data_IF_061588018571
#
_entry.id   IF_061588018571
#
_cell.length_a   1.000
_cell.length_b   1.000
_cell.length_c   1.000
_cell.angle_alpha   90.00
_cell.angle_beta   90.00
_cell.angle_gamma   90.00
#
_symmetry.space_group_name_H-M   'P 1'
#
loop_
_entity.id
_entity.type
_entity.pdbx_description
1 polymer ?
#
# COMPACT_ATOMS: atom_id res chain seq x y z
N UNK A 1 -20.75 -3.57 50.76
CA UNK A 1 -20.68 -4.66 51.76
C UNK A 1 -19.21 -5.13 51.42
N UNK A 2 -18.75 -4.89 49.50
CA UNK A 2 -17.63 -5.55 49.48
C UNK A 2 -16.38 -4.08 49.49
N UNK A 3 -16.37 -3.53 50.22
CA UNK A 3 -15.66 -2.45 50.81
C UNK A 3 -14.64 -2.78 51.66
N UNK A 4 -14.86 -3.81 52.59
CA UNK A 4 -14.16 -4.25 53.99
C UNK A 4 -14.11 -6.12 53.96
N UNK A 5 -12.74 -6.37 53.87
CA UNK A 5 -12.24 -7.77 53.55
C UNK A 5 -13.14 -8.37 54.71
N UNK A 6 -12.90 -7.70 56.39
CA UNK A 6 -13.07 -8.44 57.25
C UNK A 6 -14.68 -8.78 57.37
N UNK A 7 -15.56 -8.33 56.93
CA UNK A 7 -17.12 -8.11 57.05
C UNK A 7 -17.34 -9.00 55.65
N UNK A 8 -16.85 -9.13 54.16
CA UNK A 8 -16.84 -9.97 53.38
C UNK A 8 -16.63 -11.52 54.44
N UNK A 9 -15.76 -11.71 54.85
CA UNK A 9 -15.02 -13.17 55.93
C UNK A 9 -16.27 -13.18 56.33
N UNK A 10 -16.81 -12.55 57.16
CA UNK A 10 -17.90 -12.73 58.14
C UNK A 10 -19.65 -13.19 57.21
N UNK A 11 -19.56 -12.68 56.69
CA UNK A 11 -20.31 -12.66 55.35
C UNK A 11 -20.21 -14.39 54.68
N UNK A 12 -19.44 -14.59 54.07
CA UNK A 12 -18.81 -16.19 54.19
C UNK A 12 -19.02 -16.97 54.61
N UNK A 13 -18.99 -16.76 56.29
CA UNK A 13 -18.42 -17.98 57.29
C UNK A 13 -20.18 -17.88 57.43
N UNK A 14 -21.27 -17.08 57.69
CA UNK A 14 -22.44 -17.33 57.37
C UNK A 14 -23.36 -17.69 56.26
N UNK A 15 -22.40 -18.54 55.58
CA UNK A 15 -23.19 -19.00 54.16
C UNK A 15 -23.71 -17.83 53.16
N UNK A 16 -23.04 -16.65 53.21
CA UNK A 16 -23.61 -15.26 52.64
C UNK A 16 -22.90 -15.50 51.00
N UNK A 17 -22.27 -16.55 50.31
CA UNK A 17 -21.52 -16.52 49.56
C UNK A 17 -22.80 -16.25 48.25
N UNK A 18 -23.76 -16.47 47.90
CA UNK A 18 -24.58 -15.94 46.60
C UNK A 18 -24.73 -14.69 46.90
N UNK A 19 -25.34 -13.95 48.47
CA UNK A 19 -25.57 -12.97 48.52
C UNK A 19 -24.15 -11.74 47.78
N UNK A 20 -23.10 -12.17 48.49
CA UNK A 20 -21.37 -11.81 48.17
C UNK A 20 -21.50 -11.69 46.17
N UNK A 21 -21.41 -13.00 45.55
CA UNK A 21 -20.99 -12.98 44.57
C UNK A 21 -22.33 -12.46 43.66
N UNK A 22 -23.58 -11.73 43.50
CA UNK A 22 -24.49 -11.14 43.19
C UNK A 22 -24.53 -10.03 43.03
N UNK A 23 -23.24 -9.03 44.32
CA UNK A 23 -22.99 -7.86 44.70
C UNK A 23 -21.69 -7.52 44.71
N UNK A 24 -20.96 -8.41 43.32
CA UNK A 24 -19.75 -8.23 43.55
C UNK A 24 -19.68 -7.21 42.23
N UNK A 25 -18.63 -6.39 42.17
CA UNK A 25 -18.75 -5.53 40.60
C UNK A 25 -17.14 -4.94 40.82
N UNK A 26 -17.29 -4.09 40.00
CA UNK A 26 -15.78 -3.98 39.36
C UNK A 26 -14.80 -3.12 40.07
N UNK A 27 -15.78 -2.42 41.30
CA UNK A 27 -15.09 -1.58 42.49
C UNK A 27 -14.10 -2.02 43.09
N UNK A 28 -14.83 -3.86 43.60
CA UNK A 28 -14.57 -4.40 44.63
C UNK A 28 -13.59 -5.43 44.68
N UNK A 29 -12.16 -4.83 43.40
CA UNK A 29 -11.52 -5.82 42.95
C UNK A 29 -10.23 -5.91 44.35
N UNK A 30 -10.06 -5.27 44.98
CA UNK A 30 -9.11 -4.99 45.79
C UNK A 30 -9.87 -6.07 47.28
N UNK A 31 -10.83 -5.83 47.22
CA UNK A 31 -11.15 -6.69 48.64
C UNK A 31 -11.07 -8.17 47.85
N UNK A 32 -11.67 -8.29 46.99
CA UNK A 32 -11.82 -9.52 46.31
C UNK A 32 -10.34 -10.39 46.23
N UNK A 33 -9.25 -9.70 45.80
CA UNK A 33 -7.84 -9.98 45.98
C UNK A 33 -7.22 -10.61 46.92
N UNK A 34 -8.01 -9.63 48.35
CA UNK A 34 -7.94 -9.95 49.87
C UNK A 34 -8.22 -10.94 50.50
N UNK A 35 -9.29 -11.62 49.66
CA UNK A 35 -9.68 -13.10 50.19
C UNK A 35 -8.48 -14.02 49.61
N UNK A 36 -8.65 -15.42 50.43
CA UNK A 36 -8.01 -16.58 50.58
C UNK A 36 -8.85 -17.04 49.16
N UNK A 37 -7.67 -18.22 48.03
CA UNK A 37 -7.85 -18.63 47.28
C UNK A 37 -9.38 -19.39 47.43
N UNK A 38 -9.07 -20.62 48.47
CA UNK A 38 -10.90 -20.82 48.71
C UNK A 38 -11.97 -20.29 49.15
N UNK A 39 -12.02 -18.97 49.78
CA UNK A 39 -12.69 -17.86 49.48
C UNK A 39 -12.91 -17.32 48.43
N UNK A 40 -12.24 -16.96 47.75
CA UNK A 40 -12.57 -16.74 46.05
C UNK A 40 -13.28 -17.70 45.40
N UNK A 41 -12.94 -18.93 45.75
CA UNK A 41 -13.61 -20.15 44.75
C UNK A 41 -14.99 -20.51 45.49
N UNK A 42 -15.63 -20.33 46.45
CA UNK A 42 -16.64 -20.14 47.51
C UNK A 42 -17.40 -19.39 46.90
N UNK A 43 -17.22 -18.50 46.62
CA UNK A 43 -18.16 -17.10 46.09
C UNK A 43 -18.37 -17.22 44.24
N UNK A 44 -17.33 -17.69 43.89
CA UNK A 44 -17.71 -18.20 42.31
C UNK A 44 -18.89 -19.16 42.28
N UNK A 45 -18.38 -20.20 42.81
CA UNK A 45 -18.97 -21.36 42.88
C UNK A 45 -20.57 -21.20 43.04
N UNK A 46 -20.84 -20.50 44.49
CA UNK A 46 -22.34 -19.63 44.61
C UNK A 46 -22.88 -18.90 43.31
N UNK A 47 -22.04 -18.31 42.39
CA UNK A 47 -22.52 -17.80 41.37
C UNK A 47 -23.11 -18.37 40.31
N UNK A 48 -23.73 -17.97 39.28
CA UNK A 48 -24.61 -18.78 38.01
C UNK A 48 -23.43 -18.03 37.01
N UNK A 49 -23.64 -19.45 35.94
CA UNK A 49 -22.79 -19.33 34.94
C UNK A 49 -22.90 -17.59 34.38
N UNK A 50 -23.82 -17.78 34.04
CA UNK A 50 -23.70 -15.94 33.46
C UNK A 50 -23.16 -14.51 34.36
N UNK A 51 -23.30 -14.88 35.65
CA UNK A 51 -22.66 -14.25 36.57
C UNK A 51 -21.01 -14.35 36.83
N UNK A 52 -20.38 -15.39 36.43
CA UNK A 52 -18.91 -15.82 36.43
C UNK A 52 -18.46 -14.87 34.63
N UNK A 53 -18.98 -14.96 34.00
CA UNK A 53 -18.97 -14.21 32.40
C UNK A 53 -18.96 -12.85 32.66
N UNK A 54 -20.16 -12.21 33.63
CA UNK A 54 -19.71 -10.76 33.78
C UNK A 54 -18.75 -10.53 35.17
N UNK A 55 -18.47 -11.53 35.85
CA UNK A 55 -17.42 -11.11 36.53
C UNK A 55 -15.64 -10.96 35.67
N UNK A 56 -15.43 -12.13 34.51
CA UNK A 56 -14.27 -12.49 33.92
C UNK A 56 -14.69 -11.17 32.95
N UNK A 57 -15.25 -10.54 32.73
CA UNK A 57 -15.89 -9.40 31.67
C UNK A 57 -15.54 -8.18 32.77
N UNK A 58 -15.12 -8.06 34.12
CA UNK A 58 -14.84 -7.42 34.94
C UNK A 58 -13.56 -7.25 34.98
N UNK A 59 -12.82 -8.31 35.45
CA UNK A 59 -11.19 -8.55 35.08
C UNK A 59 -11.12 -8.32 34.05
N UNK A 60 -11.32 -8.38 33.16
CA UNK A 60 -10.97 -7.83 32.01
C UNK A 60 -10.69 -6.22 31.83
N UNK A 61 -11.40 -5.63 31.97
CA UNK A 61 -11.37 -4.15 32.35
C UNK A 61 -10.39 -3.64 33.64
N UNK A 62 -9.68 -4.25 34.37
CA UNK A 62 -8.77 -4.31 35.58
C UNK A 62 -7.34 -4.67 34.49
N UNK A 63 -6.80 -3.17 34.29
CA UNK A 63 -4.87 -3.37 33.87
C UNK A 63 -4.32 -3.89 34.68
N UNK A 64 -4.43 -4.83 35.70
CA UNK A 64 -3.37 -4.73 36.77
C UNK A 64 -2.98 -6.09 36.89
N UNK A 65 -1.45 -6.67 37.07
CA UNK A 65 -0.82 -7.88 37.40
C UNK A 65 -2.35 -8.66 38.14
N UNK A 66 -3.18 -8.32 38.97
CA UNK A 66 -4.13 -8.81 40.00
C UNK A 66 -5.30 -9.56 39.22
N UNK A 67 -5.53 -9.28 37.46
CA UNK A 67 -6.74 -9.70 36.57
C UNK A 67 -6.49 -11.72 36.32
N UNK A 68 -4.91 -11.58 36.53
CA UNK A 68 -4.63 -12.73 36.45
C UNK A 68 -4.91 -14.09 37.82
N UNK A 69 -4.94 -13.30 38.99
CA UNK A 69 -5.78 -14.49 40.20
C UNK A 69 -6.74 -14.72 39.83
N UNK A 70 -7.55 -13.49 39.37
CA UNK A 70 -9.38 -14.06 38.91
C UNK A 70 -9.42 -14.55 37.90
N UNK A 71 -8.81 -15.16 36.78
CA UNK A 71 -8.82 -15.84 36.08
C UNK A 71 -8.24 -17.44 36.62
N UNK A 72 -7.32 -17.07 37.37
CA UNK A 72 -6.85 -18.79 37.70
C UNK A 72 -7.65 -19.42 38.87
N UNK A 73 -8.70 -18.59 39.36
CA UNK A 73 -10.21 -18.84 40.17
C UNK A 73 -11.23 -19.41 39.29
N UNK A 74 -11.48 -18.64 38.04
CA UNK A 74 -11.79 -19.18 37.02
C UNK A 74 -12.24 -20.17 36.26
N UNK A 75 -10.34 -20.68 35.92
CA UNK A 75 -10.96 -21.57 35.22
C UNK A 75 -11.09 -22.92 35.56
N UNK A 76 -10.97 -22.86 37.07
CA UNK A 76 -11.79 -24.40 37.80
C UNK A 76 -13.10 -24.91 37.10
N UNK A 77 -13.47 -23.83 36.60
CA UNK A 77 -15.32 -24.05 36.71
C UNK A 77 -15.42 -25.02 34.95
N UNK A 78 -15.85 -25.79 34.99
CA UNK A 78 -16.33 -26.45 33.43
C UNK A 78 -17.25 -26.09 32.97
N UNK A 79 -17.97 -25.66 33.58
CA UNK A 79 -19.27 -24.49 32.84
C UNK A 79 -18.78 -23.07 32.35
N UNK A 80 -17.46 -22.65 32.31
CA UNK A 80 -17.52 -21.00 31.94
C UNK A 80 -17.62 -21.18 30.24
N UNK A 81 -18.08 -19.84 29.77
CA UNK A 81 -18.19 -19.82 28.65
C UNK A 81 -16.48 -20.03 27.60
N UNK A 82 -17.03 -19.92 26.55
CA UNK A 82 -15.91 -19.58 25.94
C UNK A 82 -15.42 -18.68 25.32
N UNK A 83 -16.35 -17.26 25.75
CA UNK A 83 -14.98 -16.14 25.60
C UNK A 83 -14.55 -16.08 27.06
N UNK A 84 -15.28 -16.39 28.15
CA UNK A 84 -14.50 -15.93 29.41
C UNK A 84 -12.72 -17.38 29.37
N UNK A 85 -13.22 -18.39 28.55
CA UNK A 85 -11.62 -19.41 28.18
C UNK A 85 -10.61 -18.48 27.31
N UNK A 86 -11.18 -18.13 26.80
CA UNK A 86 -10.75 -17.24 25.55
C UNK A 86 -9.96 -16.07 25.68
N UNK A 87 -10.69 -15.73 26.78
CA UNK A 87 -9.96 -14.15 27.37
C UNK A 87 -8.84 -14.48 28.66
N UNK A 88 -9.04 -15.65 29.41
CA UNK A 88 -8.07 -16.14 30.19
C UNK A 88 -6.68 -16.23 29.64
N UNK A 89 -6.68 -17.15 28.20
CA UNK A 89 -5.49 -17.32 27.48
C UNK A 89 -4.92 -16.00 26.63
N UNK A 90 -5.91 -15.02 26.35
CA UNK A 90 -5.06 -13.85 26.38
C UNK A 90 -4.52 -12.59 27.17
N UNK A 91 -4.66 -13.15 28.60
CA UNK A 91 -3.84 -12.62 29.85
C UNK A 91 -2.78 -12.99 29.87
N UNK A 92 -2.18 -14.38 29.46
CA UNK A 92 -1.03 -14.85 29.53
C UNK A 92 0.07 -14.42 28.88
N UNK A 93 -0.22 -13.54 27.65
CA UNK A 93 0.53 -12.99 26.51
C UNK A 93 0.33 -11.66 26.64
N UNK A 94 -0.85 -10.63 27.04
CA UNK A 94 -0.98 -9.84 27.59
C UNK A 94 0.64 -8.55 27.72
N UNK A 95 0.49 -7.58 27.29
CA UNK A 95 1.89 -6.55 27.63
C UNK A 95 2.41 -6.49 28.97
N UNK A 96 1.34 -7.18 29.64
CA UNK A 96 1.56 -6.83 31.08
C UNK A 96 2.52 -8.03 32.05
N UNK A 97 2.06 -9.41 31.29
CA UNK A 97 2.04 -10.68 31.87
C UNK A 97 3.45 -11.41 32.38
N UNK A 98 4.50 -10.57 31.97
CA UNK A 98 5.38 -11.15 31.99
C UNK A 98 6.10 -12.72 31.68
N UNK A 99 7.26 -13.55 32.08
CA UNK A 99 6.92 -14.61 31.83
C UNK A 99 5.78 -15.26 32.55
N UNK A 100 5.47 -16.59 31.17
CA UNK A 100 4.79 -16.76 31.23
C UNK A 100 4.62 -18.39 32.20
N UNK A 101 3.90 -18.32 33.60
CA UNK A 101 3.71 -19.40 34.36
C UNK A 101 3.37 -20.76 33.51
N UNK A 102 4.20 -22.20 33.32
CA UNK A 102 3.66 -23.05 33.10
C UNK A 102 2.44 -24.11 33.47
N UNK A 103 2.30 -23.98 34.90
CA UNK A 103 1.27 -24.54 35.06
C UNK A 103 0.37 -23.85 35.35
N UNK A 104 -0.19 -22.51 35.39
CA UNK A 104 -1.51 -21.85 35.08
C UNK A 104 -1.56 -21.58 33.26
N UNK A 105 -0.35 -21.78 32.37
CA UNK A 105 -0.36 -21.63 31.34
C UNK A 105 -1.05 -23.33 31.01
N UNK A 106 -1.02 -24.19 31.60
CA UNK A 106 -1.66 -25.51 30.89
C UNK A 106 -3.13 -25.66 31.62
N UNK A 107 -3.18 -25.05 32.80
CA UNK A 107 -5.04 -25.17 33.46
C UNK A 107 -5.73 -24.19 32.46
N UNK A 108 -5.03 -23.00 32.31
CA UNK A 108 -6.03 -22.11 30.81
C UNK A 108 -5.77 -23.55 29.59
N UNK A 109 -5.49 -23.57 29.34
CA UNK A 109 -5.66 -24.43 27.83
C UNK A 109 -6.28 -25.63 28.12
N UNK A 110 -6.31 -26.19 29.31
CA UNK A 110 -7.15 -27.39 29.12
C UNK A 110 -8.60 -27.28 29.46
N UNK A 111 -8.59 -26.09 30.14
CA UNK A 111 -10.34 -25.08 30.35
C UNK A 111 -11.06 -25.31 29.06
N UNK A 112 -10.02 -24.22 28.40
CA UNK A 112 -10.33 -23.49 27.06
C UNK A 112 -10.28 -24.15 25.70
N UNK A 113 -9.34 -25.58 25.77
CA UNK A 113 -9.47 -26.35 24.16
C UNK A 113 -10.34 -26.72 23.86
N UNK A 114 -11.46 -27.66 24.60
CA UNK A 114 -13.01 -28.09 24.58
C UNK A 114 -13.69 -27.09 23.64
N UNK A 115 -13.57 -25.65 24.03
CA UNK A 115 -14.46 -24.67 22.98
C UNK A 115 -14.14 -24.26 21.83
N UNK A 116 -13.09 -24.54 21.54
CA UNK A 116 -12.14 -24.37 20.66
C UNK A 116 -13.26 -24.79 19.24
N UNK A 117 -13.91 -26.01 18.88
CA UNK A 117 -14.72 -26.20 17.55
C UNK A 117 -15.70 -24.80 17.60
N UNK A 118 -16.40 -24.75 18.85
CA UNK A 118 -17.18 -24.05 18.72
C UNK A 118 -16.76 -21.94 18.58
N UNK A 119 -15.86 -21.98 19.59
CA UNK A 119 -14.71 -20.99 19.42
C UNK A 119 -13.59 -20.60 18.92
N UNK A 120 -13.45 -21.02 17.50
CA UNK A 120 -12.07 -21.27 17.13
C UNK A 120 -10.76 -20.05 17.14
N UNK A 121 -10.96 -18.48 17.89
CA UNK A 121 -10.26 -17.44 18.61
C UNK A 121 -9.80 -18.39 19.59
N UNK A 122 -10.01 -19.10 20.47
CA UNK A 122 -9.56 -20.10 20.68
C UNK A 122 -8.43 -20.69 20.68
N UNK A 123 -8.46 -21.56 19.39
CA UNK A 123 -7.27 -22.25 18.94
C UNK A 123 -6.01 -21.28 18.62
N UNK A 124 -6.67 -19.87 17.92
CA UNK A 124 -4.98 -19.00 17.70
C UNK A 124 -4.53 -18.44 19.22
N UNK A 125 -5.40 -17.97 20.22
CA UNK A 125 -4.94 -18.02 21.58
C UNK A 125 -3.73 -18.95 22.43
N UNK A 126 -4.13 -20.61 21.68
CA UNK A 126 -3.64 -21.43 22.36
C UNK A 126 -2.51 -21.97 21.66
N UNK A 127 -2.34 -21.66 20.45
CA UNK A 127 -1.21 -21.98 19.09
C UNK A 127 -0.16 -20.61 19.97
N UNK A 128 -0.57 -19.32 20.19
CA UNK A 128 0.52 -18.30 20.88
C UNK A 128 0.97 -18.96 22.21
N UNK A 129 -0.11 -19.53 23.14
CA UNK A 129 0.66 -19.81 24.67
C UNK A 129 1.70 -20.84 24.58
N UNK A 130 1.13 -22.11 23.19
CA UNK A 130 2.31 -23.33 23.07
C UNK A 130 3.30 -22.66 23.05
N UNK A 131 3.66 -21.66 21.92
CA UNK A 131 4.52 -21.01 21.30
C UNK A 131 6.05 -20.25 22.47
N UNK A 132 4.97 -19.81 23.39
CA UNK A 132 5.64 -18.90 24.49
C UNK A 132 5.99 -20.26 25.68
N UNK A 133 5.30 -21.30 25.55
CA UNK A 133 6.12 -22.33 26.42
C UNK A 133 7.25 -23.10 25.65
N UNK A 134 7.57 -22.75 24.21
CA UNK A 134 8.37 -23.57 23.67
C UNK A 134 8.26 -24.57 23.16
N UNK A 135 6.82 -25.36 23.41
CA UNK A 135 6.64 -25.96 22.32
C UNK A 135 5.83 -26.31 20.98
N UNK A 136 6.51 -26.46 20.23
CA UNK A 136 6.36 -25.79 18.49
C UNK A 136 5.26 -27.03 17.94
N UNK A 137 5.60 -28.06 18.18
CA UNK A 137 4.90 -29.41 18.14
C UNK A 137 3.38 -29.27 18.68
N UNK A 138 3.38 -28.63 20.10
CA UNK A 138 1.55 -28.56 19.90
C UNK A 138 0.91 -27.51 19.24
N UNK A 139 1.53 -26.48 18.91
CA UNK A 139 1.33 -25.10 18.12
C UNK A 139 0.70 -25.67 17.19
N UNK A 140 1.51 -27.02 16.03
CA UNK A 140 0.96 -27.53 14.93
C UNK A 140 -0.62 -28.18 15.06
N UNK A 141 -0.28 -29.08 16.04
CA UNK A 141 -1.73 -30.24 16.63
C UNK A 141 -2.66 -28.82 16.64
N UNK A 142 -2.37 -27.57 17.69
CA UNK A 142 -3.50 -26.86 17.81
C UNK A 142 -3.95 -26.06 16.73
N UNK A 143 -3.47 -26.23 15.66
CA UNK A 143 -3.73 -25.39 14.43
C UNK A 143 -4.48 -26.56 13.46
N UNK A 144 -3.68 -28.10 13.54
CA UNK A 144 -4.28 -29.09 12.52
C UNK A 144 -5.72 -29.34 13.34
N UNK A 145 -6.07 -29.05 14.05
CA UNK A 145 -7.52 -28.99 14.93
C UNK A 145 -8.28 -27.89 14.73
N UNK A 146 -7.50 -27.17 14.64
CA UNK A 146 -8.73 -26.05 14.06
C UNK A 146 -9.05 -26.35 12.82
N UNK A 147 -8.14 -26.98 11.71
CA UNK A 147 -8.16 -26.96 10.55
C UNK A 147 -9.71 -28.30 10.59
N UNK A 148 -9.25 -28.93 11.20
CA UNK A 148 -10.55 -30.37 11.37
C UNK A 148 -11.61 -29.93 11.97
N UNK A 149 -12.11 -28.74 12.45
CA UNK A 149 -13.03 -28.11 13.05
C UNK A 149 -14.13 -27.40 11.85
N UNK A 150 -13.50 -27.51 10.71
CA UNK A 150 -14.26 -26.67 9.36
C UNK A 150 -14.20 -24.95 9.47
N UNK A 151 -12.88 -24.88 10.20
CA UNK A 151 -12.99 -23.35 10.44
C UNK A 151 -11.71 -22.51 9.63
N UNK A 152 -11.76 -21.58 9.12
CA UNK A 152 -10.80 -20.32 8.44
C UNK A 152 -9.42 -20.32 9.37
N UNK A 153 -8.83 -20.85 8.55
CA UNK A 153 -7.18 -20.46 9.37
C UNK A 153 -6.24 -18.85 9.21
N UNK A 154 -7.11 -18.30 7.79
CA UNK A 154 -6.43 -17.32 7.65
C UNK A 154 -5.55 -16.38 8.87
N UNK A 155 -6.80 -15.96 9.88
CA UNK A 155 -6.19 -15.39 11.25
C UNK A 155 -5.15 -15.93 11.80
N UNK A 156 -5.10 -17.66 12.19
CA UNK A 156 -4.08 -17.90 12.51
C UNK A 156 -2.75 -18.08 11.74
N UNK A 157 -2.27 -17.96 10.42
CA UNK A 157 -1.64 -17.73 9.08
C UNK A 157 -1.05 -16.28 9.68
N UNK A 158 -2.17 -15.18 9.13
CA UNK A 158 -1.43 -13.92 9.53
C UNK A 158 -1.21 -13.56 11.08
N UNK A 159 -1.23 -14.66 12.08
CA UNK A 159 -0.75 -13.83 13.72
C UNK A 159 0.81 -14.23 13.56
N UNK A 160 1.35 -12.62 13.48
CA UNK A 160 2.35 -12.16 13.70
C UNK A 160 3.38 -12.88 15.08
N UNK A 161 2.67 -12.99 16.20
CA UNK A 161 3.27 -13.65 17.12
C UNK A 161 3.45 -15.29 16.70
N UNK A 162 3.06 -15.67 15.64
CA UNK A 162 3.26 -16.87 15.07
C UNK A 162 4.13 -16.82 14.12
N UNK A 163 5.30 -15.70 13.61
CA UNK A 163 6.09 -15.82 12.81
C UNK A 163 6.61 -16.69 12.83
N UNK A 164 7.32 -16.88 13.89
CA UNK A 164 8.99 -17.83 14.21
C UNK A 164 8.53 -19.12 13.95
N UNK A 165 7.08 -19.46 13.52
CA UNK A 165 6.64 -21.18 13.55
C UNK A 165 6.82 -20.86 11.79
N UNK A 166 7.13 -20.52 11.02
CA UNK A 166 6.79 -20.80 9.44
C UNK A 166 8.38 -21.75 8.97
N UNK A 167 9.16 -21.66 9.89
CA UNK A 167 10.29 -22.13 9.67
C UNK A 167 10.29 -23.42 10.29
N UNK A 168 9.24 -23.93 10.84
CA UNK A 168 8.75 -25.35 10.87
C UNK A 168 7.88 -26.12 9.76
N UNK A 169 8.45 -26.95 9.41
CA UNK A 169 8.13 -27.71 8.13
C UNK A 169 6.48 -27.80 8.27
N UNK A 170 5.65 -29.13 9.93
CA UNK A 170 4.73 -29.34 10.02
C UNK A 170 3.96 -27.85 9.89
N UNK A 171 3.91 -27.08 10.49
CA UNK A 171 3.78 -25.60 10.82
C UNK A 171 3.22 -24.85 8.99
N UNK A 172 4.32 -25.14 8.14
CA UNK A 172 3.70 -24.57 7.05
C UNK A 172 3.32 -25.10 6.48
N UNK A 173 3.41 -26.48 5.80
CA UNK A 173 2.30 -27.50 5.57
C UNK A 173 0.96 -27.51 5.28
N UNK A 174 0.52 -26.60 6.72
CA UNK A 174 -0.85 -26.98 7.19
C UNK A 174 -1.50 -25.75 6.21
N UNK A 175 -0.78 -24.94 5.72
CA UNK A 175 -1.30 -23.76 4.66
C UNK A 175 -0.63 -23.77 3.20
N UNK A 176 0.18 -24.75 3.07
CA UNK A 176 0.69 -25.15 1.48
C UNK A 176 -0.47 -24.54 0.65
N UNK A 177 -1.79 -24.76 0.66
CA UNK A 177 -3.20 -24.94 -0.33
C UNK A 177 -3.10 -23.45 0.01
N UNK A 178 -2.70 -22.68 1.10
CA UNK A 178 -3.22 -21.12 0.68
C UNK A 178 -2.27 -20.07 0.50
N UNK A 179 -2.43 -18.34 0.37
CA UNK A 179 -1.47 -17.69 -0.42
C UNK A 179 -0.34 -17.51 1.07
N UNK A 180 0.63 -17.54 0.88
CA UNK A 180 1.58 -16.91 2.05
C UNK A 180 1.05 -16.06 2.60
N UNK A 181 1.70 -16.66 4.47
CA UNK A 181 1.39 -14.74 5.13
C UNK A 181 1.81 -13.52 5.02
N UNK A 182 0.76 -12.24 5.15
CA UNK A 182 0.95 -11.10 4.99
C UNK A 182 2.05 -10.93 6.31
N UNK A 183 2.90 -10.83 6.37
CA UNK A 183 4.04 -9.78 7.55
C UNK A 183 3.82 -8.33 7.10
N UNK A 184 3.31 -7.90 8.24
CA UNK A 184 2.72 -6.22 8.25
C UNK A 184 3.82 -5.56 9.05
N UNK A 185 4.98 -5.84 9.06
CA UNK A 185 5.95 -5.11 9.92
C UNK A 185 7.61 -5.94 9.47
N UNK A 186 8.82 -5.62 9.24
CA UNK A 186 9.89 -6.14 8.47
C UNK A 186 10.53 -6.66 9.33
N UNK A 187 10.50 -6.38 11.08
CA UNK A 187 11.34 -7.31 12.26
C UNK A 187 10.44 -8.15 12.14
N UNK A 188 9.00 -8.53 11.89
CA UNK A 188 8.55 -9.76 12.25
C UNK A 188 8.81 -10.80 11.02
N UNK A 189 8.88 -10.13 9.69
CA UNK A 189 9.38 -10.83 8.56
C UNK A 189 10.70 -11.88 8.95
N UNK A 190 11.47 -10.53 9.60
CA UNK A 190 13.16 -11.49 9.70
C UNK A 190 12.83 -12.42 10.72
N UNK A 191 12.16 -12.22 11.96
CA UNK A 191 12.34 -13.28 12.98
C UNK A 191 11.68 -14.45 12.89
N UNK A 192 10.73 -14.49 11.43
CA UNK A 192 10.11 -15.59 10.73
C UNK A 192 10.92 -16.81 9.99
N UNK A 193 12.37 -15.80 9.76
CA UNK A 193 13.23 -16.80 8.78
C UNK A 193 13.31 -16.01 7.22
N UNK A 194 14.20 -15.50 7.29
CA UNK A 194 13.97 -14.18 5.89
C UNK A 194 13.75 -15.37 4.57
N UNK A 195 14.14 -16.32 4.15
CA UNK A 195 13.54 -17.75 3.18
C UNK A 195 11.95 -17.67 3.44
N UNK A 196 10.93 -17.85 4.28
CA UNK A 196 9.85 -17.87 4.54
C UNK A 196 8.90 -17.02 4.03
N UNK A 197 9.49 -15.80 4.11
CA UNK A 197 9.01 -14.41 3.92
C UNK A 197 8.27 -14.44 2.27
N UNK A 198 7.48 -14.55 1.72
CA UNK A 198 7.19 -14.19 0.27
C UNK A 198 6.02 -12.97 0.20
N UNK A 199 5.49 -12.48 1.55
CA UNK A 199 4.20 -11.03 1.21
C UNK A 199 4.61 -10.33 2.85
N UNK A 200 5.25 -9.32 1.88
CA UNK A 200 5.50 -8.20 3.42
C UNK A 200 4.30 -6.82 2.78
N UNK A 201 4.14 -5.85 4.05
CA UNK A 201 3.71 -5.04 4.33
C UNK A 201 4.15 -4.10 5.00
N UNK A 202 5.11 -2.92 4.71
CA UNK A 202 6.16 -2.47 6.14
C UNK A 202 5.59 -0.55 5.47
N UNK A 203 5.49 -0.42 6.87
CA UNK A 203 5.73 1.61 6.79
C UNK A 203 6.71 1.63 6.86
N UNK A 204 7.71 0.90 7.50
CA UNK A 204 9.34 1.69 7.96
C UNK A 204 10.27 0.37 8.07
N UNK A 205 11.65 0.62 7.52
CA UNK A 205 12.55 -0.11 7.71
C UNK A 205 13.08 -0.21 9.00
N UNK A 206 14.71 -1.34 9.12
CA UNK A 206 15.32 -1.03 8.58
C UNK A 206 16.04 -1.36 6.93
N UNK A 207 15.69 -0.51 5.90
CA UNK A 207 15.79 -1.36 4.27
C UNK A 207 16.58 -1.61 4.07
N UNK A 208 18.09 -1.74 4.51
CA UNK A 208 18.98 -2.55 4.26
C UNK A 208 18.94 -4.16 4.62
N UNK A 209 18.06 -4.37 4.97
CA UNK A 209 17.18 -5.54 5.74
C UNK A 209 16.59 -6.75 4.68
N UNK A 210 15.91 -5.85 3.74
CA UNK A 210 15.26 -6.11 2.81
C UNK A 210 15.82 -7.40 1.95
N UNK A 211 16.99 -6.78 1.32
CA UNK A 211 17.91 -7.81 0.78
C UNK A 211 17.85 -9.23 1.39
N UNK A 212 18.07 -9.83 2.54
CA UNK A 212 17.72 -10.97 2.95
C UNK A 212 16.56 -10.87 2.91
N UNK A 213 15.33 -10.93 2.59
CA UNK A 213 14.08 -11.45 2.14
C UNK A 213 14.09 -12.11 0.54
N UNK A 214 15.24 -12.95 0.16
CA UNK A 214 15.62 -13.09 -0.71
C UNK A 214 13.94 -13.90 -1.77
N UNK A 215 13.36 -14.63 -1.09
CA UNK A 215 12.01 -15.39 -1.63
C UNK A 215 10.90 -14.20 -1.70
N UNK A 216 10.96 -13.01 -1.00
CA UNK A 216 9.79 -12.07 -1.05
C UNK A 216 9.33 -12.04 -2.68
N UNK A 217 8.24 -11.93 -2.69
CA UNK A 217 7.19 -12.10 -4.28
C UNK A 217 6.50 -10.22 -4.64
N UNK A 218 6.35 -10.10 -3.18
CA UNK A 218 5.15 -8.90 -3.22
C UNK A 218 5.40 -8.61 -2.25
N UNK A 219 5.53 -7.01 -2.52
CA UNK A 219 5.46 -6.17 -1.30
C UNK A 219 4.99 -5.02 -1.46
N UNK A 220 4.21 -4.22 -0.23
CA UNK A 220 3.39 -3.07 0.00
C UNK A 220 3.82 -1.88 0.94
N UNK A 221 4.58 -1.17 0.54
CA UNK A 221 5.25 -0.39 1.24
C UNK A 221 5.06 1.39 1.08
N UNK A 222 5.33 1.92 2.16
CA UNK A 222 5.30 2.87 2.67
C UNK A 222 6.44 3.91 1.46
N UNK A 223 5.72 4.68 0.75
CA UNK A 223 6.32 5.77 0.48
C UNK A 223 7.14 6.70 1.29
N UNK A 224 8.84 6.61 0.90
CA UNK A 224 9.61 7.86 1.78
C UNK A 224 10.91 7.43 2.08
N UNK A 225 10.93 6.46 1.62
CA UNK A 225 12.35 5.54 1.79
C UNK A 225 13.64 5.30 0.67
N UNK A 226 14.71 6.00 -0.11
CA UNK A 226 15.27 5.72 -0.97
C UNK A 226 15.97 4.06 -0.66
N UNK A 227 16.08 3.76 0.62
CA UNK A 227 16.99 3.31 0.71
C UNK A 227 16.54 1.36 0.34
N UNK A 228 14.88 1.74 0.26
CA UNK A 228 14.03 0.89 0.20
C UNK A 228 14.23 0.05 -1.22
N UNK A 229 14.47 0.98 -2.38
CA UNK A 229 14.76 0.51 -3.67
C UNK A 229 15.28 -0.16 -3.63
N UNK A 230 16.65 0.05 -3.41
CA UNK A 230 17.78 -0.59 -3.60
C UNK A 230 17.70 -1.88 -3.17
N UNK A 231 16.90 -2.23 -2.22
CA UNK A 231 16.95 -3.17 -1.47
C UNK A 231 16.07 -4.28 -2.43
N UNK A 232 14.72 -3.40 -2.38
CA UNK A 232 13.69 -4.23 -3.57
C UNK A 232 14.39 -4.81 -5.00
N UNK A 233 15.54 -3.65 -5.60
CA UNK A 233 15.82 -4.27 -6.77
C UNK A 233 16.87 -5.31 -6.45
N UNK A 234 17.33 -5.21 -5.80
CA UNK A 234 17.99 -7.23 -5.86
C UNK A 234 17.32 -8.36 -5.17
N UNK A 235 16.00 -8.08 -5.29
CA UNK A 235 15.02 -9.28 -5.09
C UNK A 235 14.90 -9.82 -6.27
N UNK A 236 15.01 -11.46 -6.30
CA UNK A 236 15.17 -11.79 -7.85
C UNK A 236 13.47 -12.56 -7.82
N UNK A 237 13.19 -12.80 -7.15
CA UNK A 237 11.39 -13.39 -7.10
C UNK A 237 10.68 -12.07 -6.93
N UNK A 238 10.88 -10.66 -6.70
CA UNK A 238 9.78 -9.96 -6.78
C UNK A 238 8.61 -9.25 -8.19
N UNK A 239 7.48 -9.80 -7.75
CA UNK A 239 6.55 -10.02 -8.89
C UNK A 239 5.85 -8.53 -8.69
N UNK A 240 5.41 -8.24 -7.45
CA UNK A 240 4.84 -6.93 -7.36
C UNK A 240 5.15 -6.27 -6.36
N UNK A 241 4.85 -4.92 -6.78
CA UNK A 241 5.22 -3.80 -5.88
C UNK A 241 4.10 -3.19 -5.68
N UNK A 242 4.52 -2.32 -4.36
CA UNK A 242 3.08 -1.10 -4.35
C UNK A 242 3.54 -0.17 -3.71
N UNK A 243 3.39 1.00 -3.97
CA UNK A 243 4.08 2.14 -2.74
C UNK A 243 2.99 2.99 -2.77
N UNK A 244 2.30 3.42 -1.35
CA UNK A 244 1.85 4.35 -1.15
C UNK A 244 2.01 5.48 -0.25
N UNK A 245 0.88 6.93 -0.05
CA UNK A 245 1.75 7.67 0.98
C UNK A 245 2.31 8.92 0.31
N UNK A 246 2.27 9.85 1.29
CA UNK A 246 2.83 11.24 1.03
C UNK A 246 4.87 11.47 0.21
N UNK A 247 4.91 11.48 -0.82
CA UNK A 247 6.15 11.89 -1.05
C UNK A 247 6.28 13.35 -0.32
N UNK A 248 7.65 13.53 0.56
CA UNK A 248 7.79 14.27 0.81
C UNK A 248 9.42 15.28 0.07
N UNK A 249 9.63 14.58 -0.55
CA UNK A 249 10.84 14.67 -1.97
C UNK A 249 10.24 14.67 -3.04
N UNK A 250 11.63 15.15 -4.07
CA UNK A 250 11.68 14.13 -4.97
C UNK A 250 11.88 12.71 -5.15
N UNK A 251 11.43 12.05 -6.47
CA UNK A 251 11.67 10.60 -6.65
C UNK A 251 12.94 10.39 -7.46
N UNK A 252 13.66 9.51 -6.90
CA UNK A 252 14.92 8.97 -7.54
C UNK A 252 14.51 8.24 -8.47
N UNK A 253 14.70 8.45 -9.88
CA UNK A 253 14.23 8.01 -11.30
C UNK A 253 15.13 7.24 -11.12
N UNK A 254 16.53 7.05 -10.70
CA UNK A 254 16.95 5.83 -11.22
C UNK A 254 16.95 4.50 -10.29
N UNK A 255 16.01 4.79 -9.45
CA UNK A 255 16.26 3.62 -8.62
C UNK A 255 14.30 2.61 -9.12
N UNK A 256 13.73 4.03 -9.53
CA UNK A 256 12.66 3.44 -10.29
C UNK A 256 12.73 3.00 -11.34
N UNK A 257 13.99 2.99 -12.33
CA UNK A 257 13.70 2.62 -13.29
C UNK A 257 14.54 1.31 -13.28
N UNK A 258 15.58 1.07 -12.30
CA UNK A 258 15.83 -0.75 -12.01
C UNK A 258 14.64 -1.23 -11.66
N UNK A 259 13.91 -0.81 -10.59
CA UNK A 259 12.68 -2.05 -10.83
C UNK A 259 11.44 -2.10 -12.07
N UNK A 260 11.26 -0.76 -12.41
CA UNK A 260 10.66 -1.03 -14.12
C UNK A 260 11.48 -2.23 -15.04
N UNK A 261 12.65 -2.47 -14.67
CA UNK A 261 13.79 -3.25 -15.07
C UNK A 261 13.63 -4.90 -14.52
N UNK A 262 13.15 -5.36 -13.55
CA UNK A 262 13.03 -6.44 -12.86
C UNK A 262 12.27 -7.40 -14.04
N UNK A 263 13.60 -8.41 -14.15
CA UNK A 263 12.39 -9.54 -14.77
C UNK A 263 11.20 -9.78 -14.45
N UNK A 264 11.31 -10.20 -13.32
CA UNK A 264 10.73 -10.95 -12.45
C UNK A 264 9.04 -10.25 -12.01
N UNK A 265 9.13 -8.84 -12.29
CA UNK A 265 8.18 -8.27 -11.66
C UNK A 265 7.18 -7.64 -13.28
N UNK A 266 5.60 -8.42 -12.26
CA UNK A 266 4.64 -8.40 -13.47
C UNK A 266 3.46 -6.90 -12.86
N UNK A 267 3.77 -6.42 -11.43
CA UNK A 267 2.47 -5.69 -10.80
C UNK A 267 3.57 -4.69 -10.17
N UNK A 268 3.29 -3.46 -10.57
CA UNK A 268 4.27 -2.09 -10.34
C UNK A 268 2.94 -1.05 -10.33
N UNK A 269 2.76 -0.72 -9.10
CA UNK A 269 1.78 0.61 -8.52
C UNK A 269 2.61 1.48 -7.67
N UNK A 270 2.16 2.66 -8.05
CA UNK A 270 2.65 3.69 -7.26
C UNK A 270 1.66 5.19 -7.13
N UNK A 271 1.22 5.05 -5.81
CA UNK A 271 0.39 6.05 -5.45
C UNK A 271 0.67 6.87 -4.28
N UNK A 272 1.63 7.57 -4.78
CA UNK A 272 2.45 8.85 -3.80
C UNK A 272 1.91 9.95 -4.59
N UNK A 273 2.01 11.53 -3.62
CA UNK A 273 1.25 12.91 -4.19
C UNK A 273 0.81 13.07 -5.20
N UNK A 274 -0.71 12.90 -5.04
CA UNK A 274 -1.30 13.05 -6.55
C UNK A 274 -0.70 12.25 -8.04
N UNK A 275 0.37 11.88 -7.97
CA UNK A 275 1.17 10.42 -9.11
C UNK A 275 0.32 9.20 -8.54
N UNK A 276 -0.82 8.77 -9.60
CA UNK A 276 -0.95 7.54 -9.65
C UNK A 276 -0.16 6.72 -10.88
N UNK A 277 0.41 5.38 -10.68
CA UNK A 277 0.59 4.91 -11.67
C UNK A 277 0.40 3.40 -11.42
N UNK A 278 -0.33 2.82 -12.66
CA UNK A 278 -0.81 1.54 -12.87
C UNK A 278 0.10 0.59 -13.27
N UNK A 279 -0.38 -1.00 -13.00
CA UNK A 279 0.61 -1.75 -13.54
C UNK A 279 0.74 -1.99 -15.03
N UNK A 280 -0.33 -1.23 -15.76
CA UNK A 280 -0.79 -1.34 -17.06
C UNK A 280 0.07 -0.37 -17.89
N UNK A 281 0.28 0.76 -17.29
CA UNK A 281 1.16 1.57 -17.60
C UNK A 281 2.74 1.08 -17.61
N UNK A 282 3.33 0.39 -16.51
CA UNK A 282 4.47 0.08 -16.38
C UNK A 282 4.95 -0.91 -17.30
N UNK A 283 3.68 -1.64 -17.95
CA UNK A 283 3.55 -2.60 -18.36
C UNK A 283 3.76 -2.26 -20.29
N UNK A 284 2.55 -0.84 -20.13
CA UNK A 284 3.24 -0.88 -21.34
C UNK A 284 4.49 0.01 -21.96
N UNK A 285 5.05 0.55 -20.95
CA UNK A 285 6.30 1.55 -20.85
C UNK A 285 7.67 -0.19 -21.49
N UNK A 286 7.79 -1.25 -20.59
CA UNK A 286 8.53 -2.00 -20.85
C UNK A 286 8.32 -2.15 -22.68
N UNK A 287 7.51 -3.00 -22.69
CA UNK A 287 6.96 -3.10 -23.78
C UNK A 287 7.11 -2.14 -25.55
N UNK A 288 7.32 -0.81 -25.18
CA UNK A 288 8.06 0.34 -25.46
C UNK A 288 9.18 0.26 -25.81
N UNK A 289 9.65 -0.24 -24.75
CA UNK A 289 11.53 0.10 -24.61
C UNK A 289 12.08 -1.32 -25.25
N UNK A 290 11.19 -2.55 -25.29
CA UNK A 290 12.02 -3.91 -25.71
C UNK A 290 11.11 -3.29 -27.36
N UNK A 291 10.55 -2.77 -28.08
CA UNK A 291 9.78 -2.11 -29.22
C UNK A 291 10.68 -1.52 -30.11
N UNK A 292 11.41 -0.98 -29.61
CA UNK A 292 11.54 0.59 -30.18
C UNK A 292 13.54 0.35 -29.53
N UNK A 293 13.62 -0.37 -28.79
CA UNK A 293 14.96 -0.48 -28.59
C UNK A 293 15.74 0.52 -27.85
N UNK A 294 15.15 1.16 -27.34
CA UNK A 294 15.71 2.36 -26.88
C UNK A 294 16.89 2.52 -25.42
N UNK A 295 17.44 3.33 -26.28
CA UNK A 295 19.18 3.54 -24.94
C UNK A 295 18.25 3.96 -23.54
N UNK A 296 19.50 3.66 -22.70
CA UNK A 296 19.45 3.38 -21.61
C UNK A 296 18.95 5.08 -20.86
N UNK A 297 19.61 6.27 -21.23
CA UNK A 297 19.22 7.42 -20.86
C UNK A 297 17.81 7.63 -21.47
N UNK A 298 16.92 7.38 -22.50
CA UNK A 298 15.90 7.48 -23.15
C UNK A 298 14.65 6.76 -22.19
N UNK A 299 15.40 6.07 -21.86
CA UNK A 299 14.64 4.72 -20.98
C UNK A 299 14.53 5.71 -19.51
N UNK A 300 15.56 6.15 -18.88
CA UNK A 300 15.63 6.72 -17.68
C UNK A 300 14.72 7.81 -17.90
N UNK A 301 14.54 9.09 -18.98
CA UNK A 301 13.62 10.01 -18.97
C UNK A 301 12.24 9.68 -19.07
N UNK A 302 12.11 8.53 -20.11
CA UNK A 302 10.74 7.98 -19.53
C UNK A 302 10.00 7.52 -18.55
N UNK A 303 11.19 7.29 -17.49
CA UNK A 303 10.94 6.50 -15.73
C UNK A 303 10.52 7.72 -15.55
N UNK A 304 11.30 9.01 -15.46
CA UNK A 304 11.36 10.25 -14.61
C UNK A 304 9.95 10.78 -15.00
N UNK A 305 9.29 10.76 -16.43
CA UNK A 305 8.26 11.17 -16.90
C UNK A 305 6.56 10.70 -16.62
N UNK A 306 6.94 9.39 -16.50
CA UNK A 306 6.12 8.30 -15.80
C UNK A 306 5.52 8.58 -14.68
N UNK A 307 6.77 8.83 -13.97
CA UNK A 307 6.68 8.18 -12.12
C UNK A 307 6.28 10.00 -11.67
N UNK A 308 6.49 10.74 -12.79
CA UNK A 308 6.91 12.42 -12.58
C UNK A 308 7.49 12.81 -11.26
N UNK A 309 8.89 12.96 -11.89
CA UNK A 309 9.85 11.85 -10.05
C UNK A 309 10.51 13.72 -9.83
N UNK A 310 10.05 14.58 -10.55
CA UNK A 310 10.83 16.39 -9.81
C UNK A 310 12.31 15.85 -8.71
N UNK A 311 12.93 15.16 -9.70
CA UNK A 311 14.44 15.09 -9.17
C UNK A 311 15.43 15.48 -10.29
N UNK A 312 14.68 16.30 -11.07
CA UNK A 312 15.77 17.12 -12.35
C UNK A 312 15.88 16.29 -13.58
N UNK A 313 15.27 15.15 -13.60
CA UNK A 313 16.28 14.20 -14.17
C UNK A 313 15.18 14.64 -16.13
N UNK A 314 14.25 15.12 -15.96
CA UNK A 314 13.52 15.56 -17.13
C UNK A 314 14.30 16.60 -17.80
N UNK A 315 14.58 17.79 -17.04
CA UNK A 315 15.25 19.04 -17.18
C UNK A 315 16.57 18.58 -17.78
N UNK A 316 16.93 17.64 -17.41
CA UNK A 316 18.38 17.47 -17.47
C UNK A 316 18.61 16.74 -19.06
N UNK A 317 17.68 16.28 -19.82
CA UNK A 317 17.39 15.97 -20.85
C UNK A 317 17.21 17.13 -22.10
N UNK A 318 16.95 17.82 -21.82
CA UNK A 318 16.53 19.45 -22.34
C UNK A 318 15.04 18.95 -22.92
N UNK A 319 15.39 19.95 -24.01
CA UNK A 319 14.25 20.09 -25.39
C UNK A 319 14.12 19.35 -26.10
N UNK A 320 15.39 18.73 -26.26
CA UNK A 320 15.37 17.63 -27.10
C UNK A 320 14.74 16.07 -26.73
N UNK A 321 15.45 15.82 -25.34
CA UNK A 321 14.87 14.35 -24.98
C UNK A 321 13.52 14.40 -24.62
N UNK A 322 13.04 16.14 -24.27
CA UNK A 322 11.47 15.69 -24.33
C UNK A 322 10.49 16.05 -25.58
N UNK A 323 11.54 16.68 -26.63
CA UNK A 323 10.37 16.42 -27.66
C UNK A 323 10.34 14.91 -28.38
N UNK A 324 11.81 14.22 -28.14
CA UNK A 324 11.77 12.81 -28.36
C UNK A 324 10.87 11.35 -27.47
N UNK A 325 10.69 12.13 -26.60
CA UNK A 325 9.52 11.39 -25.50
C UNK A 325 8.15 11.69 -25.87
N UNK A 326 7.78 12.47 -26.95
CA UNK A 326 6.49 12.65 -27.53
C UNK A 326 6.07 11.43 -27.91
N UNK A 327 6.75 11.00 -28.86
CA UNK A 327 6.95 9.43 -29.70
C UNK A 327 6.77 8.64 -28.65
N UNK A 328 6.50 7.93 -27.67
CA UNK A 328 6.49 7.15 -26.84
C UNK A 328 4.80 6.91 -26.95
N UNK A 329 5.06 5.14 -26.59
CA UNK A 329 3.81 4.89 -27.11
C UNK A 329 2.59 4.90 -25.95
N UNK A 330 3.69 5.24 -24.40
CA UNK A 330 2.50 5.17 -23.47
C UNK A 330 2.42 6.65 -23.06
N UNK A 331 1.23 6.78 -23.20
CA UNK A 331 0.45 8.50 -23.16
C UNK A 331 0.24 9.14 -21.95
N UNK A 332 0.91 8.66 -20.92
CA UNK A 332 1.22 9.15 -19.58
C UNK A 332 2.71 10.04 -19.66
N UNK A 333 3.19 9.10 -20.25
CA UNK A 333 4.69 9.93 -20.82
C UNK A 333 4.61 11.07 -21.65
N UNK A 334 3.92 10.66 -22.93
CA UNK A 334 3.50 11.94 -23.86
C UNK A 334 3.13 12.95 -23.28
N UNK A 335 2.17 12.74 -21.83
CA UNK A 335 0.80 13.67 -21.40
C UNK A 335 2.16 14.61 -20.74
N UNK A 336 2.94 13.94 -19.72
CA UNK A 336 3.83 15.25 -18.70
C UNK A 336 5.20 15.26 -19.69
N UNK A 337 5.54 14.82 -20.74
CA UNK A 337 6.44 15.23 -21.45
C UNK A 337 5.84 16.96 -22.38
N UNK A 338 4.64 16.76 -22.75
CA UNK A 338 3.91 17.63 -23.49
C UNK A 338 3.95 18.98 -22.00
N UNK A 339 3.65 18.84 -20.77
CA UNK A 339 3.14 19.61 -19.56
C UNK A 339 4.39 19.89 -19.81
N UNK A 340 5.53 19.18 -19.48
CA UNK A 340 6.79 20.02 -18.92
C UNK A 340 7.40 21.03 -20.39
N UNK A 341 7.52 20.73 -22.20
CA UNK A 341 7.74 21.20 -23.09
C UNK A 341 6.56 22.74 -23.38
N UNK A 342 5.58 22.55 -22.34
CA UNK A 342 5.22 24.09 -22.53
C UNK A 342 5.49 25.02 -21.58
N UNK A 343 6.48 24.68 -20.38
CA UNK A 343 7.00 25.91 -19.75
C UNK A 343 8.31 26.33 -21.06
N UNK A 344 8.57 25.38 -21.31
CA UNK A 344 9.63 25.56 -22.01
C UNK A 344 10.16 26.38 -23.54
N UNK A 345 9.04 25.47 -23.98
CA UNK A 345 8.45 26.29 -25.33
C UNK A 345 7.47 27.34 -25.39
N UNK A 346 8.61 28.37 -25.38
CA UNK A 346 7.90 29.98 -25.93
C UNK A 346 7.12 30.30 -27.32
N UNK A 347 5.98 30.58 -27.42
CA UNK A 347 5.32 31.50 -28.58
C UNK A 347 6.29 32.66 -28.72
N UNK A 348 7.05 33.02 -29.88
CA UNK A 348 7.74 34.45 -30.08
C UNK A 348 7.13 35.12 -30.39
N UNK A 349 7.86 36.30 -29.33
CA UNK A 349 7.63 37.72 -28.80
C UNK A 349 7.20 37.90 -30.07
N UNK A 350 5.61 38.59 -30.21
CA UNK A 350 4.75 39.60 -31.41
C UNK A 350 3.90 38.92 -32.18
N UNK A 351 3.91 37.28 -31.48
CA UNK A 351 3.43 36.28 -32.58
C UNK A 351 3.78 35.61 -33.92
N UNK A 352 2.52 35.50 -34.66
CA UNK A 352 3.00 34.95 -36.23
C UNK A 352 3.02 35.71 -37.42
N UNK A 353 4.01 36.55 -37.43
CA UNK A 353 3.73 37.42 -38.89
C UNK A 353 3.13 37.16 -39.85
N UNK A 354 2.52 38.49 -40.33
CA UNK A 354 1.98 37.92 -42.02
C UNK A 354 3.06 37.29 -42.96
N UNK A 355 2.84 36.22 -43.55
CA UNK A 355 3.53 35.33 -44.84
C UNK A 355 4.52 34.79 -43.79
N UNK A 356 4.20 34.12 -42.85
CA UNK A 356 5.14 33.16 -42.47
C UNK A 356 4.72 31.66 -42.46
N UNK A 357 5.80 30.86 -42.92
CA UNK A 357 5.77 30.12 -43.49
C UNK A 357 5.54 28.45 -41.04
N UNK A 358 4.80 27.77 -41.97
CA UNK A 358 4.80 27.06 -40.06
C UNK A 358 4.83 25.49 -40.78
N UNK A 359 5.29 24.64 -40.20
CA UNK A 359 5.75 23.55 -40.53
C UNK A 359 4.92 22.48 -39.29
N UNK A 360 4.14 21.66 -39.40
CA UNK A 360 3.47 20.59 -38.79
C UNK A 360 3.73 19.18 -38.44
N UNK A 361 4.95 18.83 -37.35
CA UNK A 361 5.72 17.76 -37.06
C UNK A 361 4.42 16.71 -36.82
N UNK A 362 3.81 16.16 -37.10
CA UNK A 362 2.92 15.14 -36.30
C UNK A 362 1.71 14.95 -36.27
N UNK A 363 0.90 13.84 -35.65
CA UNK A 363 -0.43 14.10 -35.62
C UNK A 363 -0.84 14.99 -34.79
N UNK A 364 -1.91 15.84 -34.81
CA UNK A 364 -2.19 16.78 -34.11
C UNK A 364 -3.75 16.65 -33.59
N UNK A 365 -3.93 16.99 -32.05
CA UNK A 365 -5.39 17.14 -31.82
C UNK A 365 -6.45 17.68 -32.50
N UNK A 366 -6.28 19.06 -33.15
CA UNK A 366 -7.13 19.68 -33.86
C UNK A 366 -7.70 18.81 -35.58
N UNK A 367 -8.51 19.42 -35.84
CA UNK A 367 -8.77 18.91 -37.29
C UNK A 367 -7.87 20.15 -38.15
N UNK A 368 -6.79 19.13 -39.53
CA UNK A 368 -5.61 19.73 -39.79
C UNK A 368 -6.53 20.86 -40.65
N UNK A 369 -7.91 20.52 -41.31
CA UNK A 369 -8.06 21.12 -42.24
C UNK A 369 -8.47 22.93 -41.59
N UNK A 370 -9.45 22.50 -40.54
CA UNK A 370 -9.67 24.30 -39.58
C UNK A 370 -8.15 24.69 -39.32
N UNK A 371 -7.65 23.94 -38.78
CA UNK A 371 -6.05 25.16 -38.56
C UNK A 371 -5.30 25.35 -39.51
N UNK A 372 -5.74 24.88 -40.68
CA UNK A 372 -4.62 25.24 -41.98
C UNK A 372 -5.32 26.54 -42.66
N UNK A 373 -7.14 26.68 -42.23
CA UNK A 373 -8.23 27.58 -42.56
C UNK A 373 -7.79 28.81 -41.67
N UNK A 374 -7.77 28.82 -39.96
CA UNK A 374 -7.08 29.60 -38.86
C UNK A 374 -6.21 30.05 -39.48
N UNK A 375 -5.14 29.42 -39.96
CA UNK A 375 -3.91 29.96 -40.08
C UNK A 375 -4.03 30.87 -41.49
N UNK A 376 -4.45 30.36 -42.56
CA UNK A 376 -4.72 31.45 -43.75
C UNK A 376 -5.40 32.44 -43.56
N UNK A 377 -6.09 32.65 -42.62
CA UNK A 377 -7.15 34.01 -41.97
C UNK A 377 -6.61 34.85 -41.55
N UNK A 378 -5.12 34.26 -40.88
CA UNK A 378 -4.61 35.49 -39.90
C UNK A 378 -3.14 35.05 -41.13
N UNK A 379 -3.12 35.12 -42.32
CA UNK A 379 -2.25 34.88 -43.32
C UNK A 379 -0.99 34.70 -43.09
N UNK A 380 -0.94 33.20 -42.89
CA UNK A 380 0.04 32.19 -42.39
C UNK A 380 -0.31 31.16 -43.16
N UNK A 381 1.12 30.56 -43.84
CA UNK A 381 1.22 29.57 -44.39
C UNK A 381 1.40 28.21 -43.87
N UNK A 382 0.93 27.14 -44.07
CA UNK A 382 1.35 25.68 -43.95
C UNK A 382 2.04 25.19 -45.02
N UNK A 383 3.78 24.96 -44.33
CA UNK A 383 4.50 24.47 -45.20
C UNK A 383 4.31 22.74 -45.56
N UNK A 384 5.00 22.18 -46.09
CA UNK A 384 5.81 20.34 -46.06
C UNK A 384 7.19 20.36 -45.76
N UNK A 385 7.90 21.08 -46.52
CA UNK A 385 9.33 20.93 -45.87
C UNK A 385 10.02 22.74 -45.73
N UNK A 386 11.10 22.87 -44.66
CA UNK A 386 11.58 24.01 -44.40
C UNK A 386 11.93 24.76 -45.52
N UNK A 387 11.60 26.11 -45.83
CA UNK A 387 12.39 27.20 -46.63
C UNK A 387 12.48 28.30 -45.87
N UNK A 388 12.86 29.55 -46.79
CA UNK A 388 13.46 30.82 -46.40
C UNK A 388 12.21 31.45 -45.36
N UNK A 389 10.76 31.03 -45.71
CA UNK A 389 10.00 31.72 -45.01
C UNK A 389 9.46 30.83 -43.66
N UNK A 390 9.98 29.80 -43.45
CA UNK A 390 9.41 28.58 -42.12
C UNK A 390 10.38 29.78 -41.21
N UNK A 391 9.35 30.16 -39.94
CA UNK A 391 9.54 30.91 -38.79
C UNK A 391 9.18 29.78 -37.55
N UNK A 392 8.75 28.76 -37.63
CA UNK A 392 8.43 27.86 -36.48
C UNK A 392 7.98 26.27 -36.71
N UNK A 393 8.08 25.31 -36.23
CA UNK A 393 7.15 23.88 -36.11
C UNK A 393 6.43 23.69 -34.85
N UNK A 394 5.03 23.40 -35.64
CA UNK A 394 4.16 22.35 -34.41
C UNK A 394 4.29 21.12 -33.95
N UNK A 395 4.38 21.21 -33.12
CA UNK A 395 4.65 19.47 -32.23
C UNK A 395 3.43 19.37 -32.39
N UNK A 396 3.19 18.22 -32.77
CA UNK A 396 1.72 17.20 -32.52
C UNK A 396 2.02 16.18 -31.54
N UNK A 397 1.16 15.29 -30.89
CA UNK A 397 1.04 14.12 -30.03
C UNK A 397 2.63 13.28 -30.24
N UNK A 398 2.08 13.21 -32.15
CA UNK A 398 3.21 11.74 -32.35
C UNK A 398 3.78 12.20 -33.71
N UNK A 399 5.35 12.63 -33.45
CA UNK A 399 5.61 13.77 -34.69
C UNK A 399 6.96 12.32 -35.58
N UNK A 400 7.08 11.22 -35.26
CA UNK A 400 7.76 10.10 -35.73
C UNK A 400 9.33 10.86 -36.04
N UNK A 401 10.08 11.60 -35.17
CA UNK A 401 11.19 12.22 -35.75
C UNK A 401 11.41 13.36 -36.26
N UNK A 402 9.72 14.13 -36.93
CA UNK A 402 9.90 15.13 -37.58
C UNK A 402 10.40 16.18 -36.80
N UNK A 403 9.85 16.37 -35.75
CA UNK A 403 10.23 17.26 -34.65
C UNK A 403 11.61 17.57 -34.35
N UNK A 404 12.22 16.84 -34.36
CA UNK A 404 13.68 16.57 -33.91
C UNK A 404 14.24 16.85 -35.11
N UNK A 405 13.93 16.83 -36.18
CA UNK A 405 15.05 16.83 -37.54
C UNK A 405 14.65 18.82 -37.27
N UNK A 406 13.24 19.27 -37.44
CA UNK A 406 13.02 20.73 -37.30
C UNK A 406 13.69 21.26 -36.40
N UNK A 407 14.11 20.66 -35.11
CA UNK A 407 14.68 21.48 -33.52
C UNK A 407 16.16 21.70 -34.36
N UNK A 408 16.79 20.30 -34.84
CA UNK A 408 17.94 20.05 -35.54
C UNK A 408 18.84 21.27 -36.80
N UNK A 409 17.53 21.68 -37.34
CA UNK A 409 17.22 22.38 -38.25
C UNK A 409 17.42 24.25 -38.02
N UNK A 410 17.41 24.25 -36.66
CA UNK A 410 17.29 25.39 -35.55
C UNK A 410 16.34 25.99 -35.90
N UNK A 411 14.80 25.27 -36.11
CA UNK A 411 13.46 25.93 -36.34
C UNK A 411 12.64 25.91 -35.21
N UNK A 412 12.47 27.08 -33.58
CA UNK A 412 11.39 27.31 -33.21
C UNK A 412 10.34 26.49 -33.09
N UNK A 413 10.41 25.06 -32.18
CA UNK A 413 9.33 24.79 -31.90
C UNK A 413 8.20 25.10 -31.17
N UNK A 414 6.47 24.51 -31.23
CA UNK A 414 5.70 25.35 -30.38
C UNK A 414 4.68 24.18 -30.20
N UNK A 415 4.14 23.80 -29.56
CA UNK A 415 3.37 23.25 -28.92
C UNK A 415 1.70 23.52 -29.62
N UNK A 416 1.01 22.66 -30.26
CA UNK A 416 -0.20 23.03 -30.63
C UNK A 416 -1.43 23.85 -29.81
N UNK A 417 -0.93 23.76 -28.45
CA UNK A 417 -1.96 24.43 -27.61
C UNK A 417 -1.64 25.82 -27.45
N UNK A 418 -0.50 26.15 -27.59
CA UNK A 418 0.37 27.44 -27.81
C UNK A 418 0.12 28.10 -29.23
N UNK A 419 -0.55 27.23 -29.98
CA UNK A 419 -0.38 27.74 -31.74
C UNK A 419 -2.40 28.28 -31.33
N UNK A 420 -2.83 27.25 -30.70
CA UNK A 420 -4.59 27.39 -31.02
C UNK A 420 -4.79 28.68 -30.28
N UNK A 421 -4.11 29.03 -28.75
CA UNK A 421 -4.03 30.32 -27.80
C UNK A 421 -3.41 31.69 -28.44
N UNK A 422 -2.57 31.01 -29.70
CA UNK A 422 -2.17 32.41 -30.53
C UNK A 422 -2.66 32.92 -31.19
N UNK A 423 -4.00 31.68 -31.67
CA UNK A 423 -4.81 31.93 -33.09
C UNK A 423 -6.01 33.23 -32.45
N UNK A 424 -6.20 32.15 -31.50
CA UNK A 424 -7.60 32.77 -30.46
C UNK A 424 -7.29 34.15 -30.24
N UNK A 425 -6.59 34.59 -29.78
CA UNK A 425 -5.61 35.83 -29.88
C UNK A 425 -5.83 36.79 -30.55
N UNK A 426 -5.63 36.40 -31.91
CA UNK A 426 -5.45 37.33 -33.32
C UNK A 426 -6.81 37.31 -33.47
N UNK A 427 -7.70 36.34 -33.71
CA UNK A 427 -8.98 36.37 -33.82
C UNK A 427 -9.98 37.67 -32.99
N UNK A 428 -9.32 37.41 -31.41
CA UNK A 428 -10.03 38.25 -30.76
C UNK A 428 -9.68 39.99 -30.82
N UNK A 429 -8.45 39.78 -31.77
CA UNK A 429 -7.73 41.72 -31.45
C UNK A 429 -8.20 42.22 -33.15
N UNK A 430 -8.46 41.43 -33.95
CA UNK A 430 -9.27 41.14 -35.34
C UNK A 430 -10.83 41.59 -35.76
N UNK A 431 -11.81 41.92 -35.45
CA UNK A 431 -13.00 41.25 -35.47
C UNK A 431 -13.38 41.31 -36.78
N UNK A 432 -12.88 41.75 -38.05
CA UNK A 432 -12.55 41.84 -39.34
C UNK A 432 -12.08 40.48 -39.71
N UNK A 433 -11.12 39.91 -39.18
CA UNK A 433 -10.39 38.29 -39.52
C UNK A 433 -11.44 36.91 -38.96
N UNK A 434 -12.42 37.55 -38.04
CA UNK A 434 -13.74 36.44 -37.79
C UNK A 434 -14.73 36.92 -38.68
N UNK A 435 -14.60 37.74 -39.80
CA UNK A 435 -16.12 37.75 -40.89
C UNK A 435 -15.60 37.06 -41.86
N UNK A 436 -14.51 37.35 -42.08
CA UNK A 436 -13.69 36.81 -43.06
C UNK A 436 -13.34 34.74 -42.83
N UNK A 437 -13.06 34.02 -42.21
CA UNK A 437 -13.21 33.14 -41.67
C UNK A 437 -14.82 32.61 -41.66
N UNK A 438 -16.13 33.23 -41.57
CA UNK A 438 -17.44 32.51 -41.64
C UNK A 438 -17.53 32.70 -43.00
N UNK A 439 -16.88 33.11 -44.14
CA UNK A 439 -17.61 33.58 -45.28
C UNK A 439 -16.95 32.36 -45.88
N UNK A 440 -16.01 32.01 -45.72
CA UNK A 440 -15.04 30.32 -46.61
C UNK A 440 -16.09 28.98 -46.00
N UNK A 441 -16.91 28.85 -44.87
CA UNK A 441 -17.98 27.75 -44.55
C UNK A 441 -18.79 27.41 -44.89
N UNK A 442 -19.68 28.94 -45.55
CA UNK A 442 -20.80 28.65 -46.21
C UNK A 442 -21.02 28.66 -47.52
N UNK A 443 -20.41 28.40 -48.44
CA UNK A 443 -20.17 28.08 -49.52
C UNK A 443 -21.02 26.57 -49.91
N UNK A 444 -22.30 26.85 -50.00
CA UNK A 444 -23.12 25.50 -50.47
C UNK A 444 -22.38 24.92 -51.99
N UNK A 445 -22.06 23.21 -51.32
CA UNK A 445 -21.67 22.91 -52.57
C UNK A 445 -22.99 22.74 -53.64
N UNK A 446 -22.51 23.11 -54.92
CA UNK A 446 -23.59 23.62 -56.24
C UNK A 446 -22.84 22.17 -57.15
#
# INVERSE_FOLDING_TARGET
MWQDVAAVREDLRDGGAVALANALSANDVRTWLALEPAERREVLAAASPSRRDEIAAFAKRVATRDATTIFDDLVTFPDLSAGTCCTALERLYDRWAGTIDPGRARAYLAAALPHGPAYPKIFRCAARVYLELGERDRVVETVAACKRSGRSLRRIRDEMALAPMWGHPGYAELFAHMSPPLFVDLDAALLAGPEAVRRLRTDSGPWGELRRLVNLERVDLRWGDEQALEGLAELPRLVSVKFHGRCRGPKPTWALATLVELPALREFSFEASGVSVQPDQVRALRADFARRDLPEQDRTLHVALLFDTDDGTAEQFGVRGLVAALDSAVPAVRQTAQRILAYHLAVPAGGLPHGAGILLAGELNADRAVLVDRLAAAGVTVQREPGPATRLAVVGERHEGRALTYLDAGIPLILEDHLRASLDRIEQRDPIARLRARDVTDTPDA
#
